data_IF_217917731459
#
_entry.id   IF_217917731459
#
_cell.length_a   1.000
_cell.length_b   1.000
_cell.length_c   1.000
_cell.angle_alpha   90.00
_cell.angle_beta   90.00
_cell.angle_gamma   90.00
#
_symmetry.space_group_name_H-M   'P 1'
#
loop_
_entity.id
_entity.type
_entity.pdbx_description
1 polymer ?
#
# COMPACT_ATOMS: atom_id res chain seq x y z
N UNK A 1 0.32 16.65 -1.32
CA UNK A 1 0.67 15.83 -0.76
C UNK A 1 -1.00 15.20 -0.56
N UNK A 2 -1.35 14.22 -1.44
CA UNK A 2 -2.63 13.72 -1.43
C UNK A 2 -2.51 12.64 -0.67
N UNK A 3 -2.95 13.05 0.62
CA UNK A 3 -3.21 11.93 1.92
C UNK A 3 -4.25 10.99 1.55
N UNK A 4 -3.37 9.55 1.49
CA UNK A 4 -4.66 8.33 1.32
C UNK A 4 -5.04 8.25 2.95
N UNK A 5 -6.14 9.31 2.44
CA UNK A 5 -7.37 8.89 3.35
C UNK A 5 -8.14 8.23 2.79
N UNK A 6 -9.04 7.31 3.45
CA UNK A 6 -9.96 6.37 2.75
C UNK A 6 -10.77 6.42 1.54
N UNK A 7 -10.97 5.79 0.59
CA UNK A 7 -11.15 5.88 -0.50
C UNK A 7 -10.01 6.85 -1.97
N UNK A 8 -9.26 6.88 -1.43
CA UNK A 8 -7.90 7.37 -2.03
C UNK A 8 -7.87 6.55 -3.51
N UNK A 9 -7.58 5.20 -3.81
CA UNK A 9 -7.04 4.35 -4.17
C UNK A 9 -8.19 2.90 -4.43
N UNK A 10 -8.82 3.40 -4.06
CA UNK A 10 -10.28 2.40 -4.30
C UNK A 10 -9.85 2.15 -6.26
N UNK A 11 -10.26 0.66 -6.67
CA UNK A 11 -10.42 0.28 -7.32
C UNK A 11 -9.24 0.69 -8.62
N UNK A 12 -8.01 0.78 -7.95
CA UNK A 12 -6.61 1.22 -8.29
C UNK A 12 -5.92 -0.36 -8.23
N UNK A 13 -5.22 -0.61 -9.99
CA UNK A 13 -4.92 -1.85 -9.80
C UNK A 13 -3.56 -2.00 -9.13
N UNK A 14 -3.25 -2.85 -8.73
CA UNK A 14 -1.63 -2.99 -7.66
C UNK A 14 -1.11 -4.04 -8.92
N UNK A 15 -0.24 -3.52 -9.63
CA UNK A 15 0.97 -3.67 -10.65
C UNK A 15 2.30 -4.40 -9.83
N UNK A 16 2.92 -3.56 -9.26
CA UNK A 16 4.44 -4.33 -8.38
C UNK A 16 4.28 -3.30 -6.90
N UNK A 17 4.81 -4.36 -5.79
CA UNK A 17 5.05 -3.77 -4.56
C UNK A 17 6.93 -4.53 -4.73
N UNK A 18 7.62 -3.22 -4.46
CA UNK A 18 9.04 -3.44 -3.88
C UNK A 18 9.30 -2.97 -2.86
N UNK A 19 10.76 -3.32 -2.28
CA UNK A 19 10.87 -2.63 -1.00
C UNK A 19 12.80 -2.24 -1.04
N UNK A 20 13.60 -1.46 -1.22
CA UNK A 20 14.54 -0.77 -1.07
C UNK A 20 14.54 -0.57 0.18
N UNK A 21 15.54 -1.66 0.90
CA UNK A 21 16.30 -2.09 1.78
C UNK A 21 17.26 -0.94 2.42
N UNK A 22 17.50 -0.49 1.44
CA UNK A 22 19.38 0.61 1.32
C UNK A 22 18.59 2.08 1.74
N UNK A 23 17.76 2.32 1.03
CA UNK A 23 16.70 3.79 1.26
C UNK A 23 16.06 3.52 2.39
N UNK A 24 15.15 2.51 2.87
CA UNK A 24 14.71 2.42 3.90
C UNK A 24 13.04 2.16 2.90
N UNK A 25 12.86 2.49 1.77
CA UNK A 25 11.74 2.56 1.35
C UNK A 25 10.40 1.33 0.60
N UNK A 26 9.79 1.56 0.63
CA UNK A 26 8.74 0.49 -0.28
C UNK A 26 7.92 1.98 -0.85
N UNK A 27 7.88 1.00 -2.33
CA UNK A 27 7.15 1.44 -3.62
C UNK A 27 5.64 0.62 -4.21
N UNK A 28 4.78 1.16 -4.29
CA UNK A 28 3.37 0.19 -4.61
C UNK A 28 3.82 1.08 -6.07
N UNK A 29 3.66 0.61 -7.28
CA UNK A 29 3.58 0.87 -8.71
C UNK A 29 1.83 0.34 -8.76
N UNK A 30 1.04 1.23 -9.58
CA UNK A 30 -0.31 1.08 -9.54
C UNK A 30 -0.86 1.36 -10.83
N UNK A 31 -2.23 1.07 -11.14
CA UNK A 31 -2.90 1.64 -12.44
C UNK A 31 -3.90 2.57 -12.01
N UNK A 32 -4.57 3.59 -12.03
CA UNK A 32 -5.66 4.26 -11.75
C UNK A 32 -7.09 4.15 -12.68
N UNK A 33 -7.94 3.89 -11.97
CA UNK A 33 -9.36 3.28 -12.85
C UNK A 33 -9.32 3.42 -14.76
N UNK A 34 -8.81 4.59 -15.10
CA UNK A 34 -8.21 4.94 -16.44
C UNK A 34 -6.99 4.24 -16.77
N UNK A 35 -6.44 3.53 -16.07
CA UNK A 35 -5.42 2.56 -16.78
C UNK A 35 -4.19 3.58 -17.03
N UNK A 36 -3.90 4.62 -16.12
CA UNK A 36 -2.38 5.77 -15.90
C UNK A 36 -1.73 5.15 -15.20
N UNK A 37 -0.28 5.20 -15.15
CA UNK A 37 0.28 4.47 -14.39
C UNK A 37 0.43 5.23 -13.02
N UNK A 38 0.71 4.93 -11.95
CA UNK A 38 0.50 5.74 -10.67
C UNK A 38 1.36 4.86 -9.39
N UNK A 39 2.30 6.43 -8.85
CA UNK A 39 3.23 5.64 -7.72
C UNK A 39 3.35 6.25 -6.68
N UNK A 40 3.07 4.87 -5.66
CA UNK A 40 2.79 5.52 -3.94
C UNK A 40 4.76 4.94 -3.27
N UNK A 41 5.40 6.25 -2.73
CA UNK A 41 6.75 5.75 -2.19
C UNK A 41 6.21 6.22 -0.54
N UNK A 42 6.73 5.56 0.35
CA UNK A 42 6.59 5.46 1.50
C UNK A 42 7.87 5.28 2.32
N UNK A 43 8.38 6.32 2.94
CA UNK A 43 10.06 6.50 3.17
C UNK A 43 10.16 6.34 4.64
N UNK A 44 11.05 6.08 5.76
CA UNK A 44 11.42 5.50 6.59
C UNK A 44 10.72 3.99 6.91
N UNK A 45 10.46 3.22 6.50
CA UNK A 45 9.47 2.09 6.25
C UNK A 45 10.37 1.04 7.90
N UNK A 46 9.81 0.65 8.65
CA UNK A 46 9.96 -0.18 10.04
C UNK A 46 9.59 -1.23 9.63
N UNK A 47 8.26 -1.25 8.68
CA UNK A 47 7.51 -3.33 8.56
C UNK A 47 6.94 -3.36 7.65
N UNK A 48 7.08 -4.62 6.82
CA UNK A 48 6.21 -4.63 5.68
C UNK A 48 5.56 -5.96 5.96
N UNK A 49 4.39 -6.78 5.93
CA UNK A 49 3.75 -6.99 5.60
C UNK A 49 2.83 -7.43 4.95
N UNK A 50 2.73 -8.53 3.96
CA UNK A 50 1.64 -9.09 3.00
C UNK A 50 1.21 -10.25 3.53
N UNK A 51 -0.37 -10.65 3.18
CA UNK A 51 -1.31 -12.03 3.47
C UNK A 51 -0.73 -12.46 1.87
N UNK A 52 -1.04 -13.87 1.77
CA UNK A 52 -1.36 -14.41 0.65
C UNK A 52 -2.24 -15.94 0.88
N UNK A 53 -3.41 -15.06 0.51
CA UNK A 53 -4.37 -16.29 0.15
C UNK A 53 -5.02 -17.11 -0.81
N UNK A 54 -4.03 -16.52 -2.11
CA UNK A 54 -4.32 -16.46 -3.17
C UNK A 54 -3.16 -16.54 -4.06
N UNK A 55 -3.07 -17.42 -5.41
CA UNK A 55 -2.04 -17.35 -5.88
C UNK A 55 -1.57 -15.97 -6.53
N UNK A 56 -0.64 -15.79 -6.92
CA UNK A 56 -0.40 -13.98 -7.09
C UNK A 56 -1.01 -13.82 -8.61
N UNK A 57 -1.43 -12.59 -8.55
CA UNK A 57 -2.18 -12.18 -10.36
C UNK A 57 -3.54 -12.94 -10.67
N UNK A 58 -4.14 -13.11 -9.37
CA UNK A 58 -5.48 -13.10 -9.64
C UNK A 58 -5.97 -11.89 -7.91
N UNK A 59 -7.05 -11.38 -8.55
CA UNK A 59 -7.71 -10.02 -7.53
C UNK A 59 -6.67 -8.68 -7.19
N UNK A 60 -6.25 -8.38 -8.17
CA UNK A 60 -5.01 -7.17 -8.00
C UNK A 60 -5.76 -5.60 -7.64
N UNK A 61 -6.76 -5.63 -7.47
CA UNK A 61 -7.57 -4.56 -7.54
C UNK A 61 -7.69 -4.03 -5.89
N UNK A 62 -7.37 -2.89 -5.92
CA UNK A 62 -7.23 -1.97 -4.51
C UNK A 62 -9.13 -2.38 -3.93
N UNK A 63 -9.13 -2.81 -2.93
CA UNK A 63 -10.98 -2.71 -2.24
C UNK A 63 -11.07 -1.66 -1.37
N UNK A 64 -9.88 -1.80 -0.58
CA UNK A 64 -9.98 -0.44 0.38
C UNK A 64 -8.55 -0.62 0.83
N UNK A 65 -8.21 0.84 1.31
CA UNK A 65 -7.16 1.39 1.52
C UNK A 65 -7.38 2.52 2.70
N UNK A 66 -6.48 2.60 4.27
CA UNK A 66 -6.18 3.58 4.85
C UNK A 66 -5.43 4.01 5.50
N UNK A 67 -4.66 4.64 6.35
CA UNK A 67 -3.98 5.18 6.98
C UNK A 67 -4.30 5.30 8.38
N UNK A 68 -3.96 4.33 8.91
CA UNK A 68 -3.92 4.86 10.91
C UNK A 68 -2.60 5.82 11.25
N UNK A 69 -3.13 6.34 11.98
CA UNK A 69 -1.49 7.19 12.74
C UNK A 69 -1.39 6.78 14.30
N UNK A 70 -0.80 6.14 14.68
CA UNK A 70 -0.41 6.03 16.31
C UNK A 70 0.19 7.34 16.47
N UNK A 71 -0.28 7.76 17.74
CA UNK A 71 -0.23 9.00 18.61
C UNK A 71 0.93 9.29 19.03
N UNK A 72 1.43 7.94 19.96
CA UNK A 72 2.12 7.24 20.96
C UNK A 72 3.49 6.84 20.57
N UNK A 73 3.62 6.95 19.32
CA UNK A 73 4.88 5.89 18.88
C UNK A 73 5.50 7.27 17.61
N UNK A 74 4.24 7.90 16.93
CA UNK A 74 4.81 8.89 15.65
C UNK A 74 4.78 8.46 14.17
N UNK A 75 4.53 6.50 14.42
CA UNK A 75 4.61 5.85 13.37
C UNK A 75 2.89 5.89 12.84
N UNK A 76 2.95 5.63 11.40
CA UNK A 76 1.70 5.40 10.49
C UNK A 76 2.06 4.36 10.31
N UNK A 77 0.98 3.59 9.96
CA UNK A 77 0.61 2.29 9.33
C UNK A 77 -0.59 2.72 8.10
N UNK A 78 0.15 1.94 7.42
CA UNK A 78 -0.77 2.28 5.63
C UNK A 78 -1.34 0.72 5.15
N UNK A 79 -2.76 0.31 5.57
CA UNK A 79 -2.96 -1.07 5.04
C UNK A 79 -4.11 -0.67 3.79
N UNK A 80 -4.07 -1.99 2.86
CA UNK A 80 -4.30 -1.95 2.09
C UNK A 80 -4.52 -3.43 1.54
N UNK A 81 -6.54 -3.30 1.53
CA UNK A 81 -6.55 -4.68 0.57
C UNK A 81 -6.76 -4.77 -0.35
N UNK A 82 -6.36 -6.56 -1.19
CA UNK A 82 -6.74 -6.36 -2.72
C UNK A 82 -8.05 -7.40 -2.57
N UNK A 83 -9.00 -7.47 -4.05
CA UNK A 83 -10.32 -8.13 -3.91
C UNK A 83 -9.90 -9.91 -3.68
N UNK A 84 -8.24 -10.15 -4.05
CA UNK A 84 -8.04 -11.43 -3.91
C UNK A 84 -8.93 -12.13 -1.95
N UNK A 85 -8.43 -10.71 -1.50
CA UNK A 85 -8.44 -10.70 -0.12
C UNK A 85 -7.13 -10.60 0.34
N UNK A 86 -6.15 -10.44 0.14
CA UNK A 86 -4.95 -10.20 0.44
C UNK A 86 -4.94 -9.01 1.13
N UNK A 87 -4.16 -8.58 2.24
CA UNK A 87 -3.60 -7.59 2.81
C UNK A 87 -2.25 -6.90 2.65
N UNK A 88 -1.97 -5.97 2.39
CA UNK A 88 -0.60 -5.10 3.04
C UNK A 88 -0.69 -4.42 3.58
N UNK A 89 0.02 -4.47 4.73
CA UNK A 89 0.52 -3.59 6.31
C UNK A 89 1.99 -2.62 5.68
N UNK A 90 1.87 -1.66 5.68
CA UNK A 90 3.48 -0.86 5.81
C UNK A 90 3.38 0.24 7.03
N UNK A 91 4.58 -0.30 8.36
CA UNK A 91 4.19 0.44 9.15
C UNK A 91 5.73 1.71 8.74
N UNK A 92 5.85 3.22 8.84
CA UNK A 92 6.38 4.07 8.32
C UNK A 92 6.41 5.40 9.36
N UNK A 93 7.66 5.44 9.41
CA UNK A 93 7.59 7.15 10.40
C UNK A 93 6.96 8.33 9.51
N UNK A 94 5.88 8.98 10.50
CA UNK A 94 5.21 10.16 9.96
C UNK A 94 5.71 11.42 9.55
#
# INVERSE_FOLDING_TARGET
MAGLADSGLHDYELIKLSADYTRGEVSLEMKDPLGQPESLILGGVMSVEMTRTQPWGEGSYIVSSDITADSDSGCRLAEIQLNSGDEIRIEYKG
#
